data_IF_607723589055
#
_entry.id   IF_607723589055
#
_cell.length_a   1.000
_cell.length_b   1.000
_cell.length_c   1.000
_cell.angle_alpha   90.00
_cell.angle_beta   90.00
_cell.angle_gamma   90.00
#
_symmetry.space_group_name_H-M   'P 1'
#
loop_
_entity.id
_entity.type
_entity.pdbx_description
1 polymer ?
#
# COMPACT_ATOMS: atom_id res chain seq x y z
N UNK A 1 -1.52 1.98 -28.50
CA UNK A 1 -1.91 0.48 -27.56
C UNK A 1 -1.80 1.43 -26.01
N UNK A 2 -2.98 1.58 -25.69
CA UNK A 2 -2.98 2.43 -24.34
C UNK A 2 -2.63 1.70 -23.04
N UNK A 3 -1.50 1.73 -22.44
CA UNK A 3 -1.25 1.14 -21.19
C UNK A 3 -2.16 1.38 -19.67
N UNK A 4 -3.82 0.72 -19.58
CA UNK A 4 -4.13 0.94 -18.78
C UNK A 4 -3.60 1.40 -17.37
N UNK A 5 -4.05 1.98 -17.01
CA UNK A 5 -3.18 3.17 -15.78
C UNK A 5 -3.11 1.86 -15.18
N UNK A 6 -1.72 1.07 -14.39
CA UNK A 6 -1.15 0.39 -13.38
C UNK A 6 -2.09 1.05 -12.25
N UNK A 7 -3.03 0.20 -11.61
CA UNK A 7 -3.52 0.82 -10.44
C UNK A 7 -2.62 1.40 -9.40
N UNK A 8 -2.68 2.66 -9.12
CA UNK A 8 -1.78 3.05 -7.98
C UNK A 8 -2.05 2.40 -6.58
N UNK A 9 -1.13 2.99 -5.84
CA UNK A 9 -1.05 2.38 -4.63
C UNK A 9 -2.31 3.01 -3.76
N UNK A 10 -2.54 4.48 -4.39
CA UNK A 10 -3.46 5.45 -3.71
C UNK A 10 -4.97 4.77 -4.28
N UNK A 11 -4.97 4.64 -5.59
CA UNK A 11 -6.55 3.64 -5.44
C UNK A 11 -6.50 2.78 -4.82
N UNK A 12 -5.49 1.99 -4.85
CA UNK A 12 -5.88 0.76 -4.23
C UNK A 12 -6.38 0.35 -2.79
N UNK A 13 -5.44 1.81 -1.64
CA UNK A 13 -6.12 2.46 -0.78
C UNK A 13 -7.27 3.05 -0.20
N UNK A 14 -7.53 3.41 -1.40
CA UNK A 14 -8.96 4.16 -1.46
C UNK A 14 -10.02 3.25 -1.34
N UNK A 15 -9.56 1.82 -2.07
CA UNK A 15 -11.02 0.84 -2.14
C UNK A 15 -10.83 -0.41 -0.99
N UNK A 16 -9.60 -0.11 -0.78
CA UNK A 16 -9.63 -0.98 0.84
C UNK A 16 -10.15 0.01 2.35
N UNK A 17 -10.01 1.29 2.31
CA UNK A 17 -10.68 2.04 3.20
C UNK A 17 -12.38 1.83 2.93
N UNK A 18 -12.61 2.29 1.77
CA UNK A 18 -14.17 2.04 1.43
C UNK A 18 -14.77 0.86 2.39
N UNK A 19 -13.75 -0.35 1.80
CA UNK A 19 -14.65 -1.79 2.47
C UNK A 19 -14.22 -2.11 3.74
N UNK A 20 -13.22 -1.26 4.16
CA UNK A 20 -12.85 -1.37 5.79
C UNK A 20 -13.75 -0.52 6.23
N UNK A 21 -14.49 0.33 6.03
CA UNK A 21 -15.21 1.70 6.62
C UNK A 21 -16.55 0.78 6.88
N UNK A 22 -17.05 -0.14 5.76
CA UNK A 22 -18.12 -0.88 5.95
C UNK A 22 -18.92 -2.29 7.00
N UNK A 23 -17.05 -2.51 7.48
CA UNK A 23 -17.28 -4.11 8.03
C UNK A 23 -17.23 -3.21 9.68
N UNK A 24 -16.08 -1.88 9.52
CA UNK A 24 -15.56 -1.24 11.30
C UNK A 24 -15.45 0.44 10.79
N UNK A 25 -16.52 0.42 10.86
CA UNK A 25 -16.40 1.95 10.59
C UNK A 25 -15.92 2.95 11.50
N UNK A 26 -15.22 2.27 12.72
CA UNK A 26 -15.25 3.54 13.39
C UNK A 26 -13.36 2.85 13.92
N UNK A 27 -12.87 2.53 13.09
CA UNK A 27 -11.57 1.89 13.16
C UNK A 27 -10.04 2.66 13.15
N UNK A 28 -9.48 3.03 14.20
CA UNK A 28 -8.13 4.43 14.68
C UNK A 28 -7.50 3.92 13.13
N UNK A 29 -6.72 5.47 12.91
CA UNK A 29 -5.76 5.32 11.84
C UNK A 29 -4.55 4.38 12.00
N UNK A 30 -4.34 4.17 12.91
CA UNK A 30 -3.12 3.03 13.35
C UNK A 30 -3.38 1.90 13.05
N UNK A 31 -4.59 1.24 13.32
CA UNK A 31 -5.30 0.14 12.97
C UNK A 31 -5.36 -0.24 11.54
N UNK A 32 -5.68 1.08 11.04
CA UNK A 32 -5.66 1.09 9.55
C UNK A 32 -4.69 0.96 8.58
N UNK A 33 -3.44 1.34 9.39
CA UNK A 33 -2.22 1.24 8.86
C UNK A 33 -1.84 -0.45 8.77
N UNK A 34 -2.19 -1.07 9.71
CA UNK A 34 -1.70 -2.30 10.25
C UNK A 34 -2.39 -3.03 9.57
N UNK A 35 -3.77 -2.75 9.45
CA UNK A 35 -4.55 -3.62 8.15
C UNK A 35 -3.96 -3.74 6.86
N UNK A 36 -3.79 -2.20 6.49
CA UNK A 36 -4.10 -1.95 5.31
C UNK A 36 -2.34 -2.82 4.67
N UNK A 37 -1.39 -2.81 5.59
CA UNK A 37 -0.09 -3.65 5.36
C UNK A 37 -0.03 -5.09 5.47
N UNK A 38 -0.71 -5.76 5.79
CA UNK A 38 -1.19 -6.94 5.78
C UNK A 38 -1.87 -7.44 4.04
N UNK A 39 -2.49 -6.57 3.35
CA UNK A 39 -3.05 -6.88 2.26
C UNK A 39 -1.72 -6.57 1.25
N UNK A 40 -0.51 -6.56 1.32
CA UNK A 40 0.47 -6.32 0.44
C UNK A 40 1.31 -7.59 0.70
N UNK A 41 2.02 -8.39 -0.54
CA UNK A 41 2.76 -9.70 -0.34
C UNK A 41 4.04 -9.20 -0.10
N UNK A 42 5.02 -9.96 0.52
CA UNK A 42 6.71 -10.01 0.19
C UNK A 42 7.00 -9.38 -0.81
N UNK A 43 8.31 -8.48 -1.44
CA UNK A 43 8.71 -7.95 -0.28
C UNK A 43 8.31 -6.89 0.04
N UNK A 44 7.18 -6.30 -0.76
CA UNK A 44 6.24 -5.11 -0.33
C UNK A 44 6.13 -4.66 1.26
N UNK A 45 5.27 -6.21 1.63
CA UNK A 45 5.23 -5.37 3.04
C UNK A 45 6.43 -5.39 4.08
N UNK A 46 7.55 -6.29 3.53
CA UNK A 46 8.75 -5.86 4.65
C UNK A 46 9.56 -4.45 4.20
N UNK A 47 9.01 -3.49 3.03
CA UNK A 47 9.64 -2.65 2.86
C UNK A 47 8.13 -1.09 3.49
N UNK A 48 7.13 -1.63 3.48
CA UNK A 48 6.12 -0.81 4.41
C UNK A 48 6.20 -1.08 6.08
N UNK A 49 7.00 -2.76 6.25
CA UNK A 49 6.76 -2.64 7.66
C UNK A 49 7.70 -2.33 8.37
N UNK A 50 9.23 -1.83 7.47
CA UNK A 50 10.21 -1.59 7.61
C UNK A 50 9.92 0.50 7.80
N UNK A 51 9.09 0.84 7.63
CA UNK A 51 8.57 2.28 7.46
C UNK A 51 8.36 2.61 8.76
N UNK A 52 8.67 3.85 9.29
CA UNK A 52 8.62 4.74 10.76
C UNK A 52 7.10 4.77 11.21
N UNK A 53 6.25 4.62 9.53
CA UNK A 53 4.98 5.87 9.79
C UNK A 53 3.93 4.57 10.92
N UNK A 54 2.99 5.46 11.90
CA UNK A 54 2.23 5.02 12.05
C UNK A 54 0.55 5.02 11.55
N UNK A 55 0.44 6.29 10.47
CA UNK A 55 -0.44 7.05 10.20
C UNK A 55 -0.78 6.16 8.68
N UNK A 56 -2.08 6.13 8.12
CA UNK A 56 -2.60 5.23 6.67
C UNK A 56 -1.83 6.14 6.18
N UNK A 57 -2.00 7.68 5.74
CA UNK A 57 -1.71 8.39 4.86
C UNK A 57 -0.28 8.67 4.71
N UNK A 58 0.73 8.72 5.71
CA UNK A 58 1.86 8.33 5.04
C UNK A 58 2.05 7.01 4.31
N UNK A 59 1.35 5.99 5.39
CA UNK A 59 1.76 4.57 4.80
C UNK A 59 1.32 4.51 2.93
N UNK A 60 0.53 5.02 2.32
CA UNK A 60 0.46 5.20 1.26
C UNK A 60 1.13 5.84 0.38
N UNK A 61 2.10 7.19 0.91
CA UNK A 61 3.03 7.78 0.07
C UNK A 61 3.94 6.74 -0.15
N UNK A 62 4.23 6.23 1.15
CA UNK A 62 5.25 5.43 1.26
C UNK A 62 5.33 4.03 0.17
N UNK A 63 4.57 3.56 0.11
CA UNK A 63 3.77 2.42 -0.71
C UNK A 63 4.11 2.86 -2.65
N UNK A 64 3.68 4.56 -2.57
CA UNK A 64 3.83 4.98 -3.89
C UNK A 64 5.31 5.08 -4.27
N UNK A 65 6.31 5.50 -3.14
CA UNK A 65 7.33 5.39 -3.44
C UNK A 65 8.33 3.94 -3.74
N UNK A 66 7.80 2.81 -3.07
CA UNK A 66 8.39 1.87 -2.82
C UNK A 66 8.10 1.33 -4.24
N UNK A 67 6.48 1.25 -4.88
CA UNK A 67 6.25 0.97 -5.84
C UNK A 67 7.14 1.77 -7.61
N UNK A 68 7.46 3.30 -7.10
CA UNK A 68 8.13 3.83 -7.98
C UNK A 68 9.63 3.18 -8.36
N UNK A 69 10.25 2.80 -7.24
CA UNK A 69 11.80 2.68 -6.41
C UNK A 69 11.52 1.41 -7.30
N UNK A 70 10.78 0.45 -7.29
CA UNK A 70 11.03 -0.90 -7.66
C UNK A 70 10.49 -1.18 -9.37
N UNK A 71 9.54 -0.37 -10.21
CA UNK A 71 9.43 -0.01 -11.36
C UNK A 71 11.02 0.60 -12.02
N UNK A 72 11.53 1.54 -11.22
CA UNK A 72 13.00 2.35 -11.61
C UNK A 72 13.78 1.29 -10.69
N UNK A 73 13.67 -0.22 -10.81
CA UNK A 73 14.61 -0.96 -10.76
C UNK A 73 15.72 -0.95 -9.47
N UNK A 74 15.50 0.42 -8.65
CA UNK A 74 16.33 0.61 -7.23
C UNK A 74 15.97 -0.30 -5.92
N UNK A 75 14.81 -0.93 -5.99
CA UNK A 75 14.36 -2.10 -5.04
C UNK A 75 13.77 -3.21 -5.82
N UNK A 76 13.99 -4.68 -5.41
CA UNK A 76 13.37 -5.74 -5.47
C UNK A 76 11.89 -5.33 -5.73
N UNK A 77 11.33 -5.48 -6.93
CA UNK A 77 9.96 -6.42 -6.95
C UNK A 77 10.39 -7.51 -6.66
N UNK A 78 9.55 -8.48 -5.76
CA UNK A 78 8.85 -9.73 -5.76
C UNK A 78 8.31 -10.05 -6.88
N UNK A 79 8.69 -11.39 -7.43
CA UNK A 79 8.25 -11.74 -8.24
C UNK A 79 6.82 -11.86 -8.97
N UNK A 80 6.87 -11.45 -9.94
CA UNK A 80 5.14 -11.33 -10.71
C UNK A 80 4.27 -12.21 -10.28
N UNK A 81 3.10 -11.26 -10.22
CA UNK A 81 1.72 -12.39 -10.01
C UNK A 81 2.06 -13.70 -9.85
#
# INVERSE_FOLDING_TARGET
>A
MEKKPTKTITEHAQRWRDAASQVHPAISDNEQARLFINTFKPPYYGYLLSGITKDFADLVVLGEMIDISIKNGKLEGGGKV
#
